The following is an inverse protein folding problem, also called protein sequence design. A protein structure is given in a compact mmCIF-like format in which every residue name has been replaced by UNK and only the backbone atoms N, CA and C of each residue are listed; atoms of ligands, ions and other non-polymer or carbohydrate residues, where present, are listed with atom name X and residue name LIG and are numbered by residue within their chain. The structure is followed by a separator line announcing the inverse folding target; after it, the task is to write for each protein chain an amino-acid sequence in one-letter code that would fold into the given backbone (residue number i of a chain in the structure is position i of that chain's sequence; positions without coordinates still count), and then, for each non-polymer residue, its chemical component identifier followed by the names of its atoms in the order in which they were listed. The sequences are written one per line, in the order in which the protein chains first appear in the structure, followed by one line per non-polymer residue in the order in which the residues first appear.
data_IF_241046513917
#
_entry.id   IF_241046513917
#
_cell.length_a   1.000
_cell.length_b   1.000
_cell.length_c   1.000
_cell.angle_alpha   90.00
_cell.angle_beta   90.00
_cell.angle_gamma   90.00
#
_symmetry.space_group_name_H-M   'P 1'
#
loop_
_entity.id
_entity.type
_entity.pdbx_description
1 polymer ?
#
# COMPACT_ATOMS: atom_id res chain seq x y z
N UNK A 1 -3.56 -12.65 35.53
CA UNK A 1 -2.14 -13.35 35.48
C UNK A 1 -2.40 -14.72 34.49
N UNK A 2 -1.30 -14.66 33.77
CA UNK A 2 -0.97 -15.84 32.75
C UNK A 2 -0.71 -17.45 33.44
N UNK A 3 -1.26 -18.55 32.99
CA UNK A 3 -1.14 -19.90 33.46
C UNK A 3 0.33 -19.76 32.85
N UNK A 4 0.78 -21.30 33.45
CA UNK A 4 1.93 -21.84 33.34
C UNK A 4 2.05 -21.99 31.36
N UNK A 5 1.26 -22.75 31.43
CA UNK A 5 0.97 -22.69 29.51
C UNK A 5 1.07 -21.81 28.54
N UNK A 6 0.53 -20.86 29.08
CA UNK A 6 -0.02 -19.10 28.28
C UNK A 6 1.53 -18.68 28.44
N UNK A 7 1.73 -18.50 29.01
CA UNK A 7 3.14 -18.19 29.43
C UNK A 7 4.66 -18.67 28.54
N UNK A 8 4.78 -20.25 28.66
CA UNK A 8 5.46 -21.06 27.55
C UNK A 8 5.23 -21.35 26.35
N UNK A 9 3.62 -21.00 25.45
CA UNK A 9 3.44 -21.63 24.33
C UNK A 9 3.06 -19.91 23.91
N UNK A 10 2.86 -18.90 23.89
CA UNK A 10 1.64 -17.90 23.70
C UNK A 10 2.62 -16.48 23.42
N UNK A 11 3.24 -16.39 24.25
CA UNK A 11 4.36 -14.99 24.35
C UNK A 11 5.76 -14.87 24.00
N UNK A 12 6.25 -15.99 23.73
CA UNK A 12 7.86 -16.06 23.43
C UNK A 12 7.98 -15.72 22.05
N UNK A 13 8.64 -15.12 21.33
CA UNK A 13 8.79 -15.07 19.40
C UNK A 13 10.54 -14.92 19.51
N UNK A 14 10.74 -15.08 18.14
CA UNK A 14 11.99 -14.89 17.76
C UNK A 14 11.85 -12.80 17.09
N UNK A 15 10.41 -13.17 16.28
CA UNK A 15 10.28 -11.48 15.95
C UNK A 15 8.81 -11.59 15.83
N UNK A 16 8.47 -10.11 16.79
CA UNK A 16 7.37 -9.65 16.78
C UNK A 16 7.38 -8.43 15.78
N UNK A 17 5.78 -8.33 15.10
CA UNK A 17 5.77 -7.40 14.09
C UNK A 17 4.27 -6.25 14.52
N UNK A 18 4.77 -5.59 14.32
CA UNK A 18 3.17 -4.28 15.45
C UNK A 18 2.78 -4.23 14.07
N UNK A 19 1.16 -4.67 13.80
CA UNK A 19 0.45 -3.95 13.09
C UNK A 19 0.84 -4.58 11.66
N UNK A 20 -0.53 -5.36 11.37
CA UNK A 20 -1.32 -6.07 10.57
C UNK A 20 -1.55 -5.95 8.96
N UNK A 21 -1.12 -4.42 8.51
CA UNK A 21 -1.11 -4.16 7.72
C UNK A 21 -0.45 -4.44 6.14
N UNK A 22 -0.11 -4.20 5.26
CA UNK A 22 0.61 -4.61 4.19
C UNK A 22 1.84 -4.80 4.06
N UNK A 23 2.78 -3.66 4.82
CA UNK A 23 3.75 -3.57 5.28
C UNK A 23 4.34 -4.52 6.36
N UNK A 24 3.49 -4.62 7.76
CA UNK A 24 3.59 -6.28 8.38
C UNK A 24 3.23 -7.63 8.20
N UNK A 25 2.58 -7.44 7.17
CA UNK A 25 2.30 -9.19 6.67
C UNK A 25 3.55 -9.34 5.82
N UNK A 26 3.79 -8.70 4.55
CA UNK A 26 4.96 -8.83 4.15
C UNK A 26 6.36 -9.12 4.65
N UNK A 27 6.37 -8.18 5.91
CA UNK A 27 7.94 -8.35 6.27
C UNK A 27 7.61 -9.44 7.04
N UNK A 28 6.53 -10.11 7.74
CA UNK A 28 6.43 -11.68 8.34
C UNK A 28 6.87 -12.83 7.43
N UNK A 29 5.88 -12.61 6.48
CA UNK A 29 6.22 -13.63 4.95
C UNK A 29 7.82 -13.45 4.27
N UNK A 30 8.14 -12.21 4.47
CA UNK A 30 9.45 -12.21 3.75
C UNK A 30 10.25 -12.92 4.47
N UNK A 31 10.39 -12.69 6.57
CA UNK A 31 11.24 -12.76 6.70
C UNK A 31 10.91 -14.83 7.82
N UNK A 32 10.09 -15.23 7.41
CA UNK A 32 10.05 -16.36 7.59
C UNK A 32 10.16 -17.46 6.55
N UNK A 33 10.28 -16.59 5.04
CA UNK A 33 10.93 -17.32 4.41
C UNK A 33 12.55 -17.44 4.31
N UNK A 34 13.09 -16.17 4.99
CA UNK A 34 14.17 -16.56 5.28
C UNK A 34 14.90 -17.09 6.32
N UNK A 35 14.24 -17.22 7.50
CA UNK A 35 14.43 -17.87 8.89
C UNK A 35 13.09 -18.54 8.52
N UNK A 36 13.28 -20.13 8.23
CA UNK A 36 11.92 -21.14 7.95
C UNK A 36 11.65 -21.04 9.29
N UNK A 37 12.66 -21.26 10.27
CA UNK A 37 12.71 -22.03 11.95
C UNK A 37 12.25 -20.66 12.92
N UNK A 38 12.34 -19.58 12.29
CA UNK A 38 12.08 -18.44 13.34
C UNK A 38 10.34 -18.62 13.86
N UNK A 39 10.07 -18.48 15.03
CA UNK A 39 8.88 -18.04 15.38
C UNK A 39 8.23 -16.67 15.84
N UNK A 40 7.20 -16.15 14.80
CA UNK A 40 6.81 -15.02 14.35
C UNK A 40 5.41 -14.86 15.05
N UNK A 41 5.07 -13.58 15.71
CA UNK A 41 3.40 -13.02 15.97
C UNK A 41 3.50 -11.47 15.46
N UNK A 42 2.09 -11.30 14.95
CA UNK A 42 1.40 -9.83 14.23
C UNK A 42 0.72 -9.68 15.02
N UNK A 43 0.94 -8.73 16.00
CA UNK A 43 -0.05 -7.96 16.84
C UNK A 43 -0.62 -6.87 16.50
N UNK A 44 -1.70 -6.87 16.24
CA UNK A 44 -2.97 -6.15 15.21
C UNK A 44 -3.52 -5.86 16.58
N UNK A 45 -4.19 -4.30 16.93
CA UNK A 45 -5.22 -3.60 17.23
C UNK A 45 -6.55 -4.28 17.44
N UNK A 46 -6.65 -3.66 16.09
CA UNK A 46 -8.25 -3.98 14.85
C UNK A 46 -8.72 -5.47 15.43
N UNK A 47 -9.87 -6.09 15.16
CA UNK A 47 -10.52 -7.22 14.83
C UNK A 47 -9.90 -8.09 13.48
N UNK A 48 -9.77 -6.83 13.00
CA UNK A 48 -8.87 -7.00 11.36
C UNK A 48 -8.45 -5.37 10.89
N UNK A 49 -7.40 -6.23 10.07
CA UNK A 49 -6.52 -4.50 9.54
C UNK A 49 -7.45 -3.54 9.06
N UNK A 50 -7.62 -2.66 9.82
CA UNK A 50 -8.75 -1.48 9.29
C UNK A 50 -7.73 -0.31 9.22
N UNK A 51 -6.28 -0.29 9.00
CA UNK A 51 -5.68 0.73 8.68
C UNK A 51 -5.74 0.90 7.25
N UNK A 52 -4.55 1.65 6.41
CA UNK A 52 -4.35 2.35 5.14
C UNK A 52 -4.74 1.56 4.05
N UNK A 53 -4.10 0.09 4.57
CA UNK A 53 -3.86 -0.90 3.39
C UNK A 53 -5.59 -2.13 3.41
N UNK A 54 -6.50 -1.33 4.10
CA UNK A 54 -7.59 -1.87 3.39
C UNK A 54 -9.15 -0.48 3.24
N UNK A 55 -8.10 0.62 3.59
CA UNK A 55 -8.91 1.74 2.73
C UNK A 55 -8.78 3.04 1.88
N UNK A 56 -8.03 1.35 0.83
CA UNK A 56 -7.06 2.71 -0.31
C UNK A 56 -8.22 2.30 -1.69
N UNK A 57 -7.73 2.82 -2.58
CA UNK A 57 -8.53 2.82 -3.84
C UNK A 57 -7.77 1.55 -4.98
N UNK A 58 -7.04 0.86 -4.29
CA UNK A 58 -6.22 -0.31 -4.91
C UNK A 58 -6.01 -0.21 -6.27
N UNK A 59 -5.08 1.01 -6.39
CA UNK A 59 -4.26 1.56 -7.15
C UNK A 59 -2.73 0.75 -7.69
N UNK A 60 -2.25 -0.39 -8.52
CA UNK A 60 -1.00 -0.30 -8.86
C UNK A 60 -0.67 0.01 -9.43
N UNK A 61 0.40 1.45 -8.61
CA UNK A 61 0.79 2.71 -10.06
C UNK A 61 2.39 2.76 -9.18
N UNK A 62 2.96 3.50 -9.66
CA UNK A 62 4.29 4.02 -9.95
C UNK A 62 4.64 5.17 -9.93
N UNK A 63 4.09 6.57 -10.56
CA UNK A 63 3.71 7.29 -10.80
C UNK A 63 3.38 8.45 -12.24
N UNK A 64 2.46 9.38 -12.13
CA UNK A 64 1.93 9.88 -13.42
C UNK A 64 2.93 10.93 -13.68
N UNK A 65 3.48 11.63 -14.57
CA UNK A 65 4.66 12.37 -14.90
C UNK A 65 4.20 13.43 -14.39
N UNK A 66 3.46 13.86 -14.03
CA UNK A 66 3.26 14.95 -13.11
C UNK A 66 3.57 14.99 -11.83
N UNK A 67 3.48 14.06 -11.15
CA UNK A 67 3.78 13.44 -9.83
C UNK A 67 5.28 13.35 -9.63
N UNK A 68 6.16 12.63 -10.62
CA UNK A 68 7.55 12.55 -11.11
C UNK A 68 7.87 14.07 -11.01
N UNK A 69 7.35 14.92 -11.75
CA UNK A 69 7.61 16.51 -12.17
C UNK A 69 7.55 16.92 -10.10
N UNK A 70 6.74 16.36 -9.55
CA UNK A 70 6.84 16.95 -8.38
C UNK A 70 7.75 16.72 -7.44
N UNK A 71 7.93 15.33 -7.49
CA UNK A 71 9.01 14.71 -6.62
C UNK A 71 10.60 15.22 -7.01
N UNK A 72 10.68 15.55 -8.60
CA UNK A 72 12.01 16.13 -8.59
C UNK A 72 12.16 17.70 -8.30
N UNK A 73 11.34 17.89 -7.71
CA UNK A 73 11.40 19.66 -7.08
C UNK A 73 11.95 19.18 -5.43
N UNK A 74 11.79 17.81 -5.04
CA UNK A 74 12.89 17.45 -3.45
C UNK A 74 13.77 16.59 -3.63
N UNK A 75 13.57 15.55 -4.81
CA UNK A 75 14.21 13.94 -5.08
C UNK A 75 15.18 14.46 -6.31
N UNK A 76 16.01 13.50 -6.18
CA UNK A 76 17.45 13.43 -8.03
C UNK A 76 16.37 12.75 -8.63
N UNK A 77 17.35 12.87 -9.86
CA UNK A 77 16.55 11.71 -10.77
C UNK A 77 17.18 10.32 -10.40
N UNK A 78 18.39 10.17 -10.17
CA UNK A 78 18.56 8.95 -9.36
C UNK A 78 17.58 8.10 -8.13
N UNK A 79 16.90 9.03 -7.49
CA UNK A 79 16.17 8.44 -6.16
C UNK A 79 14.86 8.10 -6.69
N UNK A 80 14.25 9.27 -7.70
CA UNK A 80 13.45 8.51 -8.69
C UNK A 80 13.08 7.51 -9.11
N UNK A 81 14.07 7.05 -9.57
CA UNK A 81 14.79 5.64 -10.84
C UNK A 81 14.97 4.56 -9.03
N UNK A 82 15.51 4.42 -8.58
CA UNK A 82 15.20 3.72 -7.46
C UNK A 82 14.03 3.24 -7.16
N UNK A 83 13.17 4.69 -6.65
CA UNK A 83 11.79 4.72 -6.29
C UNK A 83 10.68 3.88 -6.71
N UNK A 84 10.66 4.05 -8.16
CA UNK A 84 10.24 3.37 -9.10
C UNK A 84 10.58 2.00 -9.24
N UNK A 85 11.41 1.89 -9.62
CA UNK A 85 11.95 0.70 -9.36
C UNK A 85 11.38 -0.56 -8.65
N UNK A 86 11.92 -0.12 -6.82
CA UNK A 86 11.07 -0.81 -5.57
C UNK A 86 9.64 -0.64 -5.68
N UNK A 87 9.10 0.18 -6.60
CA UNK A 87 7.43 -0.21 -6.56
C UNK A 87 7.27 -0.56 -7.20
N UNK A 88 7.95 -0.91 -8.38
CA UNK A 88 7.69 -2.16 -9.84
C UNK A 88 7.74 -3.30 -9.10
N UNK A 89 9.20 -3.29 -8.70
CA UNK A 89 9.46 -4.99 -8.05
C UNK A 89 8.35 -5.11 -6.96
N UNK A 90 8.11 -4.24 -6.09
CA UNK A 90 6.95 -4.86 -4.83
C UNK A 90 5.71 -4.86 -5.70
N UNK A 91 5.29 -4.82 -6.42
CA UNK A 91 4.31 -5.24 -7.09
C UNK A 91 4.00 -6.64 -7.91
N UNK A 92 5.34 -6.65 -8.44
CA UNK A 92 5.67 -8.41 -9.18
C UNK A 92 5.39 -8.62 -8.45
N UNK A 93 6.76 -8.79 -6.77
CA UNK A 93 6.77 -9.57 -6.07
C UNK A 93 5.57 -10.08 -5.33
N UNK A 94 4.40 -8.98 -5.13
CA UNK A 94 3.04 -9.27 -4.18
C UNK A 94 2.46 -10.14 -5.35
N UNK A 95 2.16 -9.38 -6.81
CA UNK A 95 1.77 -10.47 -7.40
C UNK A 95 2.44 -11.91 -7.58
N UNK A 96 2.95 -12.34 -7.74
CA UNK A 96 4.44 -13.64 -7.95
C UNK A 96 3.95 -14.21 -6.23
N UNK A 97 3.54 -13.70 -4.95
CA UNK A 97 3.67 -14.41 -3.69
C UNK A 97 1.69 -14.56 -4.00
N UNK A 98 0.75 -14.20 -4.46
CA UNK A 98 -0.49 -13.84 -4.32
C UNK A 98 -1.41 -14.91 -5.18
N UNK A 99 -0.48 -14.28 -6.67
CA UNK A 99 -1.42 -14.31 -7.98
C UNK A 99 -2.12 -13.25 -8.04
N UNK A 100 -2.37 -12.96 -9.49
CA UNK A 100 -3.47 -12.20 -9.94
C UNK A 100 -4.94 -12.16 -9.54
N UNK A 101 -4.91 -13.97 -9.87
CA UNK A 101 -6.63 -13.92 -9.93
C UNK A 101 -7.15 -14.18 -8.17
N UNK A 102 -6.08 -14.14 -6.86
CA UNK A 102 -6.62 -14.16 -5.67
C UNK A 102 -6.34 -13.16 -5.41
N UNK A 103 -6.12 -11.97 -5.94
CA UNK A 103 -5.83 -10.24 -5.71
C UNK A 103 -6.74 -9.65 -6.78
N UNK A 104 -7.17 -10.27 -7.51
CA UNK A 104 -7.81 -9.93 -8.96
C UNK A 104 -6.99 -8.17 -9.36
N UNK A 105 -6.06 -8.76 -10.05
CA UNK A 105 -4.83 -7.52 -10.46
C UNK A 105 -5.51 -7.60 -11.43
N UNK A 106 -5.76 -6.40 -12.36
CA UNK A 106 -6.12 -5.95 -13.51
C UNK A 106 -5.23 -5.44 -14.69
N UNK A 107 -4.77 -5.30 -15.11
CA UNK A 107 -3.84 -4.66 -15.78
C UNK A 107 -4.00 -3.95 -17.16
N UNK A 108 -4.72 -2.86 -16.31
CA UNK A 108 -5.36 -2.20 -17.22
C UNK A 108 -5.04 -0.47 -17.56
N UNK A 109 -4.11 -1.02 -17.10
CA UNK A 109 -3.07 0.72 -17.27
C UNK A 109 -3.48 1.94 -16.25
N UNK A 110 -2.48 3.02 -16.01
CA UNK A 110 -3.09 3.99 -15.51
C UNK A 110 -3.00 5.19 -16.09
N UNK A 111 -4.19 6.18 -15.78
CA UNK A 111 -3.99 7.22 -17.36
C UNK A 111 -4.21 8.71 -16.49
N UNK A 112 -3.05 9.57 -16.51
CA UNK A 112 -3.21 10.68 -16.15
C UNK A 112 -4.02 11.76 -17.33
N UNK A 113 -4.96 12.37 -16.38
CA UNK A 113 -5.92 13.17 -17.13
C UNK A 113 -5.10 14.91 -17.44
N UNK A 114 -5.35 15.60 -18.67
CA UNK A 114 -3.98 16.58 -18.31
C UNK A 114 -5.06 18.28 -18.95
N UNK A 115 -5.00 18.73 -18.53
CA UNK A 115 -5.79 20.29 -19.34
C UNK A 115 -4.71 21.24 -19.74
N UNK A 116 -3.76 20.42 -20.30
CA UNK A 116 -2.60 21.48 -20.45
C UNK A 116 -1.86 20.71 -21.39
N UNK A 117 -1.45 20.49 -22.95
CA UNK A 117 -0.88 19.58 -24.10
C UNK A 117 0.21 19.57 -23.97
N UNK A 118 1.06 20.36 -23.24
CA UNK A 118 2.57 20.48 -22.48
C UNK A 118 3.30 19.03 -21.93
N UNK A 119 1.94 18.67 -21.31
CA UNK A 119 2.40 17.31 -20.47
C UNK A 119 3.48 16.05 -21.34
N UNK A 120 2.31 16.20 -22.50
CA UNK A 120 3.19 15.19 -23.49
C UNK A 120 4.57 15.09 -24.61
N UNK A 121 4.88 16.73 -24.09
CA UNK A 121 6.21 17.23 -24.31
C UNK A 121 7.59 16.42 -23.71
N UNK A 122 6.79 16.01 -23.03
CA UNK A 122 7.77 15.30 -21.42
C UNK A 122 8.06 13.81 -21.60
N UNK A 123 7.09 13.21 -22.41
CA UNK A 123 6.92 11.41 -22.16
C UNK A 123 8.16 11.00 -22.77
N UNK A 124 9.06 11.56 -23.71
CA UNK A 124 10.23 11.22 -23.90
C UNK A 124 11.30 11.09 -23.14
N UNK A 125 11.15 12.10 -22.40
CA UNK A 125 12.45 12.52 -21.33
C UNK A 125 11.88 11.22 -20.26
N UNK A 126 11.10 10.93 -19.60
CA UNK A 126 10.48 10.31 -18.39
C UNK A 126 10.75 8.89 -19.13
N UNK A 127 10.31 8.20 -20.10
CA UNK A 127 10.65 7.25 -21.16
C UNK A 127 11.74 7.33 -20.92
N UNK A 128 12.78 7.98 -21.55
CA UNK A 128 14.29 7.71 -20.90
C UNK A 128 15.17 8.02 -19.34
N UNK A 129 14.37 8.53 -18.55
CA UNK A 129 14.66 8.33 -17.11
C UNK A 129 14.08 7.02 -16.35
N UNK A 130 13.50 6.31 -17.01
CA UNK A 130 12.80 5.13 -16.64
C UNK A 130 13.53 4.00 -17.42
N UNK A 131 14.26 4.09 -18.21
CA UNK A 131 14.32 3.07 -19.54
C UNK A 131 14.56 1.62 -19.05
N UNK A 132 15.87 1.98 -18.27
CA UNK A 132 15.88 0.82 -17.33
C UNK A 132 15.15 -0.58 -15.69
N UNK A 133 13.83 0.63 -15.89
CA UNK A 133 13.07 0.30 -14.94
C UNK A 133 11.96 -0.95 -15.45
N UNK A 134 11.43 -0.38 -16.58
CA UNK A 134 10.57 -1.17 -17.39
C UNK A 134 11.02 -1.56 -18.71
N UNK A 135 10.13 -3.22 -18.89
CA UNK A 135 10.30 -3.69 -20.32
C UNK A 135 10.65 -3.03 -21.61
N UNK A 136 10.10 -1.65 -21.62
CA UNK A 136 9.65 -0.67 -22.55
C UNK A 136 9.12 -0.07 -21.89
N UNK A 137 9.19 1.52 -23.28
CA UNK A 137 8.68 2.97 -22.50
C UNK A 137 7.02 2.85 -21.77
N UNK A 138 6.77 3.15 -20.66
CA UNK A 138 5.87 3.09 -19.41
C UNK A 138 5.00 4.35 -20.42
N UNK A 139 5.13 5.31 -20.65
CA UNK A 139 4.53 6.19 -21.02
C UNK A 139 3.86 6.18 -22.21
N UNK A 140 3.04 6.72 -22.66
CA UNK A 140 2.81 6.97 -23.84
C UNK A 140 1.58 7.95 -23.88
N UNK A 141 0.89 8.92 -25.10
CA UNK A 141 0.09 9.54 -25.35
C UNK A 141 -1.31 8.99 -26.16
N UNK A 142 -2.30 9.06 -25.79
CA UNK A 142 -3.16 8.34 -25.81
C UNK A 142 -4.43 9.31 -26.15
N UNK A 143 -4.37 10.40 -26.30
CA UNK A 143 -5.79 11.45 -26.22
C UNK A 143 -6.72 11.04 -27.09
N UNK A 144 -6.63 10.09 -28.30
CA UNK A 144 -7.65 9.65 -29.06
C UNK A 144 -8.71 8.98 -28.27
N UNK A 145 -7.99 8.33 -27.45
CA UNK A 145 -9.44 7.38 -26.74
C UNK A 145 -10.29 8.35 -25.41
N UNK A 146 -9.88 9.62 -25.54
CA UNK A 146 -10.45 10.65 -24.71
C UNK A 146 -11.81 10.25 -25.70
N UNK A 147 -12.28 10.17 -26.85
CA UNK A 147 -13.57 10.10 -27.45
C UNK A 147 -14.53 8.61 -26.59
N UNK A 148 -13.73 7.72 -26.18
CA UNK A 148 -14.20 6.35 -25.79
C UNK A 148 -14.50 6.90 -24.02
N UNK A 149 -14.44 7.65 -24.09
CA UNK A 149 -14.37 8.14 -22.33
C UNK A 149 -15.61 9.02 -22.26
N UNK A 150 -16.16 8.88 -20.55
CA UNK A 150 -17.32 10.18 -20.60
C UNK A 150 -16.75 11.56 -20.14
N UNK A 151 -15.72 12.37 -20.11
CA UNK A 151 -14.75 13.05 -19.70
C UNK A 151 -15.39 14.31 -20.22
N UNK A 152 -15.38 15.48 -19.17
CA UNK A 152 -15.13 16.39 -19.78
C UNK A 152 -14.40 17.37 -20.88
N UNK A 153 -15.19 17.86 -21.96
CA UNK A 153 -14.15 19.10 -22.80
C UNK A 153 -12.83 19.61 -22.71
N UNK A 154 -13.16 19.25 -20.90
CA UNK A 154 -11.58 19.95 -20.49
C UNK A 154 -10.63 19.64 -20.52
N UNK A 155 -10.57 18.15 -20.96
CA UNK A 155 -9.68 17.37 -20.73
C UNK A 155 -9.51 17.52 -22.07
N UNK A 156 -8.11 17.51 -22.39
CA UNK A 156 -7.16 18.03 -23.42
C UNK A 156 -6.09 17.08 -23.85
N UNK A 157 -5.77 15.73 -22.82
CA UNK A 157 -5.12 14.83 -23.33
C UNK A 157 -5.32 13.70 -22.65
N UNK A 158 -4.75 12.70 -22.58
CA UNK A 158 -4.74 11.34 -22.16
C UNK A 158 -2.95 10.89 -21.61
N UNK A 159 -2.82 10.72 -20.70
CA UNK A 159 -1.27 9.68 -20.98
C UNK A 159 -1.83 8.61 -20.37
N UNK A 160 -0.89 7.26 -20.91
CA UNK A 160 -1.05 6.14 -20.56
C UNK A 160 -0.03 5.34 -19.43
N UNK A 161 0.17 5.39 -18.43
CA UNK A 161 1.53 4.49 -17.99
C UNK A 161 0.68 2.95 -18.20
N UNK A 162 1.39 2.18 -19.20
CA UNK A 162 0.74 0.56 -19.40
C UNK A 162 1.33 -0.47 -18.64
N UNK A 163 2.04 -0.33 -17.37
CA UNK A 163 2.27 -1.30 -16.73
C UNK A 163 1.50 -1.11 -15.18
N UNK A 164 0.68 -0.11 -14.95
CA UNK A 164 -0.16 0.37 -14.04
C UNK A 164 -1.49 -1.03 -14.31
N UNK A 165 -1.77 -0.53 -12.84
CA UNK A 165 -3.39 -1.46 -12.88
C UNK A 165 -4.18 -1.26 -11.76
N UNK A 166 -5.01 -2.30 -11.45
CA UNK A 166 -5.62 -2.16 -9.99
C UNK A 166 -6.01 -3.41 -9.37
N UNK A 167 -5.83 -3.40 -8.35
CA UNK A 167 -6.24 -4.79 -7.30
C UNK A 167 -7.34 -4.77 -6.61
N UNK A 168 -7.82 -5.87 -5.66
CA UNK A 168 -9.03 -5.35 -5.06
C UNK A 168 -8.32 -5.74 -3.37
N UNK A 169 -8.20 -4.17 -2.90
CA UNK A 169 -7.88 -4.21 -1.93
C UNK A 169 -7.60 -5.22 -0.67
N UNK A 170 -8.86 -5.51 -0.97
CA UNK A 170 -9.48 -6.65 0.53
C UNK A 170 -9.38 -7.93 -0.02
N UNK A 171 -9.60 -8.33 -1.05
CA UNK A 171 -8.75 -9.82 -1.47
C UNK A 171 -7.58 -9.92 -1.27
N UNK A 172 -6.59 -8.83 -1.91
CA UNK A 172 -4.83 -8.90 -1.36
C UNK A 172 -4.73 -9.04 -0.10
N UNK A 173 -5.68 -8.11 0.82
CA UNK A 173 -5.70 -8.33 2.30
C UNK A 173 -5.41 -9.51 2.81
N UNK A 174 -6.91 -9.93 2.78
CA UNK A 174 -7.06 -11.63 2.68
C UNK A 174 -5.88 -12.81 2.59
N UNK A 175 -5.65 -12.79 1.01
CA UNK A 175 -4.40 -13.55 0.66
C UNK A 175 -3.18 -13.53 1.39
N UNK A 176 -2.99 -12.06 2.05
CA UNK A 176 -1.65 -11.88 3.01
C UNK A 176 -1.83 -12.34 3.92
N UNK A 177 -2.89 -12.59 4.92
CA UNK A 177 -3.40 -12.81 5.60
C UNK A 177 -3.61 -14.65 5.44
N UNK A 178 -3.92 -15.15 5.15
CA UNK A 178 -3.81 -16.63 4.13
C UNK A 178 -2.75 -17.38 4.60
N UNK A 179 -1.64 -16.39 3.87
CA UNK A 179 -0.13 -16.74 3.28
C UNK A 179 0.31 -17.21 4.52
N UNK A 180 0.08 -15.78 5.28
CA UNK A 180 1.15 -15.90 7.06
C UNK A 180 0.99 -16.77 7.63
N UNK A 181 -0.93 -17.14 7.57
CA UNK A 181 -1.02 -18.41 8.33
C UNK A 181 -0.47 -19.59 7.93
N UNK A 182 -0.56 -19.74 7.13
CA UNK A 182 0.14 -21.13 5.64
C UNK A 182 1.97 -21.52 6.36
N UNK A 183 2.48 -20.63 6.39
CA UNK A 183 3.44 -20.09 7.24
C UNK A 183 4.42 -20.72 8.48
N UNK A 184 3.21 -20.50 9.43
CA UNK A 184 2.92 -20.93 11.22
C UNK A 184 2.95 -19.62 11.53
N UNK A 185 2.61 -18.65 10.49
CA UNK A 185 3.22 -16.73 11.63
C UNK A 185 1.86 -16.73 12.29
N UNK A 186 1.83 -16.57 13.52
CA UNK A 186 0.69 -15.99 14.58
C UNK A 186 0.25 -14.72 13.98
N UNK A 187 -1.41 -14.70 14.38
CA UNK A 187 -1.82 -13.13 14.18
C UNK A 187 -2.57 -12.92 15.49
N UNK A 188 -2.28 -12.14 15.90
CA UNK A 188 -3.47 -11.67 17.15
C UNK A 188 -4.33 -10.49 16.82
N UNK A 189 -5.07 -10.47 16.87
CA UNK A 189 -6.17 -9.32 16.41
C UNK A 189 -6.78 -8.75 17.69
N UNK A 190 -7.35 -7.85 17.94
CA UNK A 190 -7.87 -7.04 19.43
C UNK A 190 -6.59 -6.65 20.40
N UNK A 191 -5.06 -7.11 19.83
CA UNK A 191 -3.95 -6.77 20.51
C UNK A 191 -3.49 -5.82 20.22
N UNK A 192 -3.88 -4.59 21.20
CA UNK A 192 -3.34 -3.10 21.12
C UNK A 192 -1.72 -2.84 21.77
N UNK A 193 -1.16 -2.60 21.05
CA UNK A 193 0.72 -2.30 22.03
C UNK A 193 0.51 -1.12 22.49
N UNK A 194 0.62 -0.67 23.65
CA UNK A 194 0.87 0.41 24.15
C UNK A 194 2.32 0.72 24.97
N UNK A 195 3.00 -0.60 25.15
CA UNK A 195 4.72 0.06 26.34
C UNK A 195 5.02 -1.15 25.34
N UNK A 196 6.40 -0.80 24.93
CA UNK A 196 7.94 -1.33 24.33
C UNK A 196 9.47 -0.96 24.94
N UNK A 197 9.78 -1.64 25.61
CA UNK A 197 11.09 -1.73 26.60
C UNK A 197 12.13 -2.40 25.73
N UNK A 198 12.31 -1.34 24.64
CA UNK A 198 13.81 -1.76 24.61
C UNK A 198 15.37 -2.07 24.81
N UNK A 199 15.48 -1.71 26.29
CA UNK A 199 16.38 -1.71 26.75
C UNK A 199 16.90 -2.96 27.69
N UNK A 200 15.69 -4.07 27.05
CA UNK A 200 15.89 -5.61 27.90
C UNK A 200 16.29 -6.10 26.50
N UNK A 201 16.37 -7.81 27.31
CA UNK A 201 17.10 -8.51 26.10
C UNK A 201 16.18 -10.23 26.57
N UNK A 202 15.08 -10.33 26.14
CA UNK A 202 14.48 -9.90 25.00
C UNK A 202 13.46 -8.99 25.46
N UNK A 203 13.26 -7.75 24.30
CA UNK A 203 12.33 -6.67 24.06
C UNK A 203 10.63 -7.50 24.66
N UNK A 204 10.77 -6.76 25.66
CA UNK A 204 9.27 -6.67 26.21
C UNK A 204 8.18 -5.51 25.42
N UNK A 205 7.26 -6.15 25.24
CA UNK A 205 5.89 -5.47 24.64
C UNK A 205 4.71 -5.97 25.59
N UNK A 206 4.14 -4.55 26.12
CA UNK A 206 2.60 -4.51 26.60
C UNK A 206 2.03 -4.53 25.62
N UNK A 207 0.91 -5.26 25.92
CA UNK A 207 -0.52 -4.60 25.31
C UNK A 207 -1.86 -4.85 25.83
N UNK A 208 -2.48 -4.43 25.58
CA UNK A 208 -4.02 -4.22 26.00
C UNK A 208 -5.11 -4.80 24.81
N UNK A 209 -6.16 -6.03 25.52
CA UNK A 209 -6.99 -6.29 25.11
C UNK A 209 -8.67 -5.60 26.11
N UNK A 210 -9.38 -6.16 25.52
CA UNK A 210 -10.71 -5.97 25.96
C UNK A 210 -10.78 -6.40 27.57
N UNK A 211 -10.09 -7.84 27.38
CA UNK A 211 -10.16 -8.57 29.08
C UNK A 211 -8.69 -8.12 29.91
N UNK A 212 -7.54 -8.26 29.05
CA UNK A 212 -6.52 -8.28 29.92
C UNK A 212 -5.21 -7.22 29.48
N UNK A 213 -4.32 -7.17 30.06
CA UNK A 213 -2.97 -6.86 29.67
C UNK A 213 -2.14 -8.46 29.44
N UNK A 214 -1.75 -8.54 28.48
CA UNK A 214 -0.64 -9.51 27.98
C UNK A 214 0.58 -8.80 27.72
N UNK A 215 2.13 -9.21 28.21
CA UNK A 215 3.28 -9.07 28.01
C UNK A 215 3.72 -10.17 27.02
N UNK A 216 4.18 -9.63 26.15
CA UNK A 216 4.74 -10.15 24.85
C UNK A 216 6.41 -10.10 25.25
N UNK A 217 7.01 -11.30 24.64
CA UNK A 217 8.84 -10.66 24.40
C UNK A 217 9.14 -10.97 23.17
N UNK A 218 10.01 -10.86 22.44
CA UNK A 218 10.77 -10.88 21.14
C UNK A 218 12.11 -10.93 20.99
N UNK A 219 12.96 -11.85 20.75
CA UNK A 219 14.47 -11.68 20.10
C UNK A 219 14.57 -9.66 19.56
N UNK A 220 13.45 -9.55 18.85
CA UNK A 220 13.40 -8.73 17.31
C UNK A 220 12.07 -8.07 17.55
N UNK A 221 12.19 -6.96 16.62
CA UNK A 221 10.83 -5.98 16.71
C UNK A 221 10.71 -5.23 15.89
N UNK A 222 9.28 -5.40 14.54
CA UNK A 222 9.40 -4.70 13.41
C UNK A 222 7.69 -3.90 13.85
N UNK A 223 8.45 -2.60 14.13
CA UNK A 223 7.01 -1.80 13.90
C UNK A 223 6.89 -1.23 12.29
N UNK A 224 5.38 -1.45 12.23
CA UNK A 224 4.43 -1.50 10.76
C UNK A 224 3.36 -1.32 11.03
N UNK A 225 3.28 0.26 11.92
CA UNK A 225 2.61 1.05 12.28
C UNK A 225 2.00 2.28 11.62
N UNK A 226 2.36 2.29 10.82
CA UNK A 226 2.26 3.73 9.68
C UNK A 226 2.05 5.12 10.55
N UNK A 227 1.01 5.81 10.37
CA UNK A 227 0.62 7.00 11.20
C UNK A 227 0.47 6.72 12.25
N UNK A 228 0.32 5.85 13.06
CA UNK A 228 0.05 5.59 14.32
C UNK A 228 1.64 5.27 15.14
N UNK A 229 2.61 5.40 14.15
CA UNK A 229 4.04 4.74 15.04
C UNK A 229 4.51 6.09 16.08
N UNK A 230 4.26 7.41 15.61
CA UNK A 230 4.49 8.44 16.99
C UNK A 230 3.42 8.21 18.59
N UNK A 231 2.55 7.51 18.34
CA UNK A 231 2.06 6.68 19.97
C UNK A 231 3.33 5.56 20.75
N UNK A 232 4.05 5.09 19.86
CA UNK A 232 4.93 4.62 20.22
C UNK A 232 6.03 4.68 20.73
N UNK A 233 6.66 5.82 19.66
CA UNK A 233 7.98 6.02 19.21
C UNK A 233 7.67 7.82 19.44
N UNK A 234 7.43 8.51 20.95
CA UNK A 234 6.83 9.91 21.13
C UNK A 234 8.25 10.68 20.13
N UNK A 235 9.15 10.39 19.86
CA UNK A 235 10.35 11.39 19.62
C UNK A 235 10.28 11.14 18.00
N UNK A 236 9.43 10.45 17.38
CA UNK A 236 9.51 10.64 16.14
C UNK A 236 8.60 11.48 15.36
N UNK A 237 8.96 12.41 14.42
CA UNK A 237 7.91 13.44 14.07
C UNK A 237 7.50 13.19 12.35
N UNK A 238 5.98 12.69 12.88
CA UNK A 238 5.40 11.80 11.92
C UNK A 238 4.27 12.72 12.21
N UNK A 239 3.47 13.32 11.80
CA UNK A 239 2.03 13.88 10.80
C UNK A 239 1.37 12.67 10.32
N UNK A 240 -0.06 12.34 10.81
CA UNK A 240 -0.50 11.70 10.06
C UNK A 240 -1.44 12.35 8.88
N UNK A 241 -1.07 12.12 7.43
CA UNK A 241 -2.17 13.03 6.65
C UNK A 241 -3.50 12.15 6.97
N UNK A 242 -4.81 12.76 6.32
CA UNK A 242 -5.92 12.22 6.02
C UNK A 242 -6.43 12.01 4.50
N UNK A 243 -6.34 11.01 3.89
CA UNK A 243 -6.56 10.60 2.32
C UNK A 243 -8.16 10.49 2.84
N UNK A 244 -9.33 10.92 2.11
CA UNK A 244 -10.64 10.06 1.84
C UNK A 244 -10.63 9.79 0.43
N UNK A 245 -11.74 8.46 0.56
CA UNK A 245 -12.04 7.85 -0.18
C UNK A 245 -13.89 7.43 -0.20
N UNK A 246 -14.52 8.04 -1.25
CA UNK A 246 -15.88 7.68 -1.57
C UNK A 246 -16.16 6.56 -3.03
N UNK A 247 -17.09 6.14 -2.56
CA UNK A 247 -17.72 5.43 -3.82
C UNK A 247 -19.04 5.23 -4.22
N UNK A 248 -19.39 6.13 -5.04
CA UNK A 248 -20.82 6.11 -5.90
C UNK A 248 -21.73 4.89 -5.88
N UNK A 249 -22.86 5.18 -5.39
CA UNK A 249 -23.61 4.15 -5.97
C UNK A 249 -24.34 3.81 -7.31
N UNK A 250 -24.23 2.02 -7.53
CA UNK A 250 -23.97 1.68 -8.66
C UNK A 250 -24.81 2.74 -9.65
N UNK A 251 -23.86 2.61 -10.47
CA UNK A 251 -23.83 3.10 -12.11
C UNK A 251 -24.68 2.83 -13.04
N UNK A 252 -26.15 2.45 -13.84
CA UNK A 252 -25.83 1.84 -14.92
C UNK A 252 -25.39 1.96 -16.10
N UNK A 253 -24.96 1.14 -16.90
CA UNK A 253 -24.12 1.04 -17.93
C UNK A 253 -22.49 1.84 -18.00
N UNK A 254 -21.97 2.11 -16.71
CA UNK A 254 -20.70 2.40 -16.72
C UNK A 254 -19.68 1.65 -17.50
N UNK A 255 -19.52 2.53 -18.51
CA UNK A 255 -18.38 2.32 -19.47
C UNK A 255 -17.65 2.93 -18.97
N UNK A 256 -16.69 2.20 -18.57
CA UNK A 256 -15.21 3.26 -18.14
C UNK A 256 -14.72 2.03 -17.64
N UNK A 257 -12.89 2.28 -18.19
CA UNK A 257 -12.04 1.20 -18.02
C UNK A 257 -10.71 1.80 -17.52
N UNK A 258 -10.04 1.30 -16.49
CA UNK A 258 -8.78 2.03 -16.15
C UNK A 258 -9.10 2.64 -14.60
N UNK A 259 -7.82 2.79 -14.61
CA UNK A 259 -7.60 3.85 -13.23
C UNK A 259 -6.69 5.17 -13.92
N UNK A 260 -7.50 6.66 -13.32
CA UNK A 260 -7.68 7.76 -13.68
C UNK A 260 -6.95 8.54 -12.34
N UNK A 261 -6.18 9.23 -12.77
CA UNK A 261 -5.76 10.65 -11.80
C UNK A 261 -5.02 11.82 -12.74
N UNK A 262 -5.24 12.97 -11.82
CA UNK A 262 -4.99 14.06 -12.44
C UNK A 262 -4.86 15.02 -11.04
N UNK A 263 -3.88 16.24 -11.39
CA UNK A 263 -3.38 17.08 -10.50
C UNK A 263 -2.21 16.55 -9.56
N UNK A 264 -1.15 15.97 -10.41
CA UNK A 264 -0.32 15.52 -8.99
C UNK A 264 -0.86 14.56 -8.65
N UNK A 265 -1.41 13.62 -9.27
CA UNK A 265 -2.04 12.66 -8.24
C UNK A 265 -2.82 12.73 -7.20
N UNK A 266 -3.37 14.10 -6.81
CA UNK A 266 -4.37 14.42 -5.82
C UNK A 266 -5.61 14.18 -5.55
N UNK A 267 -6.02 13.76 -6.68
CA UNK A 267 -7.36 13.45 -6.64
C UNK A 267 -7.23 12.19 -7.81
N UNK A 268 -7.71 11.21 -7.58
CA UNK A 268 -7.75 9.79 -8.32
C UNK A 268 -9.00 9.14 -8.34
N UNK A 269 -9.37 8.41 -9.34
CA UNK A 269 -10.85 7.20 -9.48
C UNK A 269 -10.35 6.10 -10.53
N UNK A 270 -11.54 4.86 -10.39
CA UNK A 270 -11.46 4.21 -10.88
C UNK A 270 -13.43 3.71 -10.80
N UNK A 271 -13.36 2.74 -12.03
CA UNK A 271 -14.05 1.96 -12.24
C UNK A 271 -14.26 0.49 -10.99
N UNK A 272 -15.25 0.62 -10.55
CA UNK A 272 -15.46 -0.98 -9.24
C UNK A 272 -16.49 -1.36 -9.11
N UNK A 273 -17.06 -2.72 -9.56
CA UNK A 273 -18.48 -3.29 -9.46
C UNK A 273 -19.93 -2.56 -10.13
N UNK A 274 -19.52 -1.99 -11.28
CA UNK A 274 -20.45 -0.13 -11.47
C UNK A 274 -20.29 0.44 -10.94
N UNK A 275 -19.68 0.68 -9.94
CA UNK A 275 -19.29 2.22 -9.26
C UNK A 275 -18.22 2.91 -9.56
N UNK A 276 -18.05 4.26 -9.04
CA UNK A 276 -16.96 5.25 -9.27
C UNK A 276 -16.57 5.18 -7.96
N UNK A 277 -15.22 4.49 -7.67
CA UNK A 277 -14.43 4.65 -6.46
C UNK A 277 -13.93 5.85 -6.86
N UNK A 278 -13.36 7.47 -5.70
CA UNK A 278 -13.05 8.61 -5.94
C UNK A 278 -12.17 8.61 -4.58
N UNK A 279 -10.69 9.21 -4.43
CA UNK A 279 -9.85 9.30 -3.43
C UNK A 279 -9.23 10.71 -4.06
N UNK A 280 -8.86 11.68 -2.85
CA UNK A 280 -8.03 12.81 -2.99
C UNK A 280 -8.39 13.61 -2.15
N UNK A 281 -7.86 15.12 -2.03
CA UNK A 281 -8.10 16.02 -1.55
C UNK A 281 -7.28 16.24 0.11
N UNK A 282 -5.72 15.28 0.14
CA UNK A 282 -4.95 15.54 1.40
C UNK A 282 -4.45 16.72 0.94
N UNK A 283 -4.66 18.06 0.00
CA UNK A 283 -3.59 18.68 -0.04
C UNK A 283 -4.16 19.86 0.43
N UNK A 284 -5.76 19.98 0.47
CA UNK A 284 -6.92 20.66 1.00
C UNK A 284 -6.66 20.76 2.82
N UNK A 285 -5.72 19.79 3.35
CA UNK A 285 -5.90 19.76 4.44
C UNK A 285 -4.63 19.34 4.84
N UNK A 286 -4.45 20.79 5.59
CA UNK A 286 -2.83 20.75 6.28
C UNK A 286 -3.26 21.58 7.92
#
# INVERSE_FOLDING_TARGET
MLSYWENVSFINYDLIIVGSGIVGLSTAVKYKKRHPSATIAILERGVFPSGASTKNAGFACFGSISELEDDLQECSEDEIVVLTEKRYRGISELRKLLGDEAIQFEPVGGFELGFDPSACDRIHYYNGLLENVFPSAPFSEVTEDLKNHPFSKKVTHLIKHQFEGTIHTGKMMRSLIDRASELGIRIYTGCEVKQLEFDTNPVRISTVSSQQTVEFRASQIALCTNAFSSSLLPNLDLEPGRGQVIITKPIPNLNLQGSFHYHRGYHYFRPIDNRILLGGGRQLNK
#
